data_IF_180528758684
#
_entry.id   IF_180528758684
#
_cell.length_a   1.000
_cell.length_b   1.000
_cell.length_c   1.000
_cell.angle_alpha   90.00
_cell.angle_beta   90.00
_cell.angle_gamma   90.00
#
_symmetry.space_group_name_H-M   'P 1'
#
loop_
_entity.id
_entity.type
_entity.pdbx_description
1 polymer ?
#
# COMPACT_ATOMS: atom_id res chain seq x y z
N UNK A 1 1.04 22.31 2.03
CA UNK A 1 -0.71 22.22 1.35
C UNK A 1 -0.12 20.46 0.17
N UNK A 2 -0.28 19.83 0.99
CA UNK A 2 0.19 19.00 0.16
C UNK A 2 -1.33 18.47 -0.78
N UNK A 3 -1.31 18.19 -1.89
CA UNK A 3 -2.77 17.99 -2.81
C UNK A 3 -3.51 17.08 -2.54
N UNK A 4 -4.83 17.44 -2.84
CA UNK A 4 -6.11 16.56 -1.97
C UNK A 4 -5.46 14.82 -2.73
N UNK A 5 -5.12 13.78 -1.70
CA UNK A 5 -4.95 12.74 -2.58
C UNK A 5 -3.77 12.35 -1.80
N UNK A 6 -2.66 12.92 -1.24
CA UNK A 6 -1.28 12.46 -1.51
C UNK A 6 -1.15 11.89 0.07
N UNK A 7 -1.19 10.79 0.25
CA UNK A 7 -0.80 9.89 1.64
C UNK A 7 0.74 9.61 1.55
N UNK A 8 1.23 10.66 2.91
CA UNK A 8 2.50 10.97 3.51
C UNK A 8 2.60 9.37 4.24
N UNK A 9 3.35 8.27 4.30
CA UNK A 9 3.53 7.17 4.97
C UNK A 9 4.88 7.46 5.67
N UNK A 10 4.99 7.66 6.65
CA UNK A 10 6.64 7.20 7.27
C UNK A 10 7.27 6.23 7.85
N UNK A 11 8.14 5.28 8.09
CA UNK A 11 8.77 4.31 8.19
C UNK A 11 9.60 4.68 8.62
N UNK A 12 9.95 4.16 9.85
CA UNK A 12 11.37 4.16 10.59
C UNK A 12 11.63 2.85 11.70
N UNK A 13 12.44 2.71 12.93
CA UNK A 13 12.65 1.83 13.37
C UNK A 13 12.05 2.42 14.72
N UNK A 14 11.94 1.25 15.55
CA UNK A 14 11.70 1.39 17.15
C UNK A 14 11.94 2.05 17.55
N UNK A 15 13.55 2.17 18.03
CA UNK A 15 14.32 3.36 18.98
C UNK A 15 13.79 4.86 17.87
N UNK A 16 14.18 5.23 16.94
CA UNK A 16 14.10 6.23 16.66
C UNK A 16 12.75 6.58 16.28
N UNK A 17 11.39 5.89 16.15
CA UNK A 17 10.49 6.78 15.65
C UNK A 17 9.96 7.09 16.89
N UNK A 18 9.98 7.07 18.10
CA UNK A 18 9.50 7.71 19.71
C UNK A 18 10.09 8.91 19.61
N UNK A 19 10.91 9.61 19.10
CA UNK A 19 11.09 11.28 19.02
C UNK A 19 11.09 11.48 17.50
N UNK A 20 11.44 10.75 16.34
CA UNK A 20 11.05 11.46 15.10
C UNK A 20 9.09 11.98 14.70
N UNK A 21 8.83 10.83 15.40
CA UNK A 21 7.52 11.24 15.21
C UNK A 21 6.68 12.17 15.61
N UNK A 22 7.46 12.50 17.55
CA UNK A 22 6.98 13.84 18.19
C UNK A 22 7.09 14.99 17.46
N UNK A 23 8.76 15.09 16.88
CA UNK A 23 8.97 15.83 16.08
C UNK A 23 8.35 16.11 14.46
N UNK A 24 7.90 15.08 13.80
CA UNK A 24 6.50 15.16 13.00
C UNK A 24 5.17 15.62 12.90
N UNK A 25 4.81 15.42 14.16
CA UNK A 25 3.60 16.13 14.90
C UNK A 25 4.04 17.27 15.25
N UNK A 26 4.95 18.00 16.11
CA UNK A 26 4.97 19.24 16.34
C UNK A 26 5.18 20.16 15.44
N UNK A 27 5.32 19.50 13.64
CA UNK A 27 5.35 20.48 12.18
C UNK A 27 4.14 20.37 11.96
N UNK A 28 3.33 19.84 12.51
CA UNK A 28 1.77 19.30 11.66
C UNK A 28 1.95 18.73 10.52
N UNK A 29 2.62 18.17 10.45
CA UNK A 29 2.47 17.38 9.21
C UNK A 29 1.17 16.51 8.98
N UNK A 30 0.67 16.16 8.02
CA UNK A 30 -0.25 15.47 7.65
C UNK A 30 -0.29 14.12 7.38
N UNK A 31 0.16 12.85 7.90
CA UNK A 31 0.47 11.35 8.05
C UNK A 31 -0.42 10.76 7.87
N UNK A 32 -0.52 10.27 7.58
CA UNK A 32 -1.15 8.68 6.85
C UNK A 32 -1.56 7.53 7.85
N UNK A 33 -0.36 7.27 7.90
CA UNK A 33 0.66 5.93 8.81
C UNK A 33 1.83 6.22 9.36
N UNK A 34 2.17 5.38 10.31
CA UNK A 34 3.48 5.16 10.86
C UNK A 34 3.48 3.90 10.55
N UNK A 35 5.18 3.30 10.05
CA UNK A 35 4.86 2.14 10.11
C UNK A 35 6.42 1.75 11.11
N UNK A 36 6.52 0.91 11.61
CA UNK A 36 7.62 1.16 12.57
C UNK A 36 8.31 -0.35 12.90
N UNK A 37 9.65 -0.25 12.68
CA UNK A 37 10.45 -2.10 12.86
C UNK A 37 10.98 -1.78 13.89
N UNK A 38 10.48 -2.77 14.90
CA UNK A 38 10.65 -2.69 16.02
C UNK A 38 12.02 -3.71 16.71
N UNK A 39 12.00 -4.90 15.70
CA UNK A 39 13.16 -6.02 15.86
C UNK A 39 12.49 -7.06 17.43
N UNK A 40 11.90 -6.17 18.31
CA UNK A 40 11.20 -6.65 19.22
C UNK A 40 10.18 -5.59 19.90
N UNK A 41 8.77 -5.54 19.24
CA UNK A 41 7.60 -4.97 19.80
C UNK A 41 7.62 -4.60 21.14
N UNK A 42 8.27 -5.18 21.81
CA UNK A 42 7.63 -5.50 23.34
C UNK A 42 8.67 -4.07 24.12
N UNK A 43 9.36 -3.95 23.69
CA UNK A 43 10.21 -2.81 23.89
C UNK A 43 9.82 -1.35 23.50
N UNK A 44 9.03 -1.39 22.81
CA UNK A 44 8.56 -0.06 22.40
C UNK A 44 6.90 0.01 22.49
N UNK A 45 6.38 -0.77 23.20
CA UNK A 45 4.26 -0.96 23.28
C UNK A 45 4.09 0.38 23.95
N UNK A 46 4.90 0.65 25.18
CA UNK A 46 4.66 1.74 25.73
C UNK A 46 4.30 3.37 25.20
N UNK A 47 5.61 3.62 24.71
CA UNK A 47 5.76 4.57 23.84
C UNK A 47 4.25 4.63 22.63
N UNK A 48 4.37 3.47 22.13
CA UNK A 48 3.65 2.92 20.55
C UNK A 48 1.62 3.78 21.29
N UNK A 49 1.91 2.89 22.68
CA UNK A 49 0.07 3.18 23.22
C UNK A 49 -0.01 5.00 23.42
N UNK A 50 1.02 5.18 23.79
CA UNK A 50 0.89 7.40 24.27
C UNK A 50 0.16 7.69 22.73
N UNK A 51 1.36 7.53 21.46
CA UNK A 51 0.94 7.72 20.08
C UNK A 51 -0.17 7.79 19.55
N UNK A 52 -0.58 6.03 20.02
CA UNK A 52 -2.13 5.95 19.76
C UNK A 52 -3.15 6.64 20.34
N UNK A 53 -2.96 6.47 21.54
CA UNK A 53 -3.52 7.82 22.32
C UNK A 53 -4.32 9.01 21.81
N UNK A 54 -2.78 9.64 21.30
CA UNK A 54 -3.19 11.02 20.32
C UNK A 54 -3.64 10.93 19.29
N UNK A 55 -3.97 9.43 18.70
CA UNK A 55 -5.06 9.20 17.43
C UNK A 55 -3.80 9.31 16.35
N UNK A 56 -2.65 8.79 16.71
CA UNK A 56 -2.04 8.34 15.44
C UNK A 56 -2.19 6.68 14.96
N UNK A 57 -2.26 6.64 13.70
CA UNK A 57 -1.58 5.78 12.95
C UNK A 57 -0.60 4.81 12.82
N UNK A 58 -0.24 4.31 14.18
CA UNK A 58 0.95 3.02 14.24
C UNK A 58 0.42 1.68 13.93
N UNK A 59 1.72 0.91 13.44
CA UNK A 59 1.61 -0.30 12.55
C UNK A 59 3.23 -0.44 13.22
N UNK A 60 3.18 -1.94 13.74
CA UNK A 60 4.24 -2.04 14.57
C UNK A 60 4.75 -3.58 13.94
N UNK A 61 5.98 -3.73 13.57
CA UNK A 61 6.22 -5.22 13.20
C UNK A 61 8.01 -5.91 13.89
N UNK A 62 7.91 -6.93 14.15
CA UNK A 62 8.83 -7.43 14.71
C UNK A 62 10.28 -7.98 13.54
N UNK A 63 9.50 -8.24 12.36
CA UNK A 63 10.45 -8.31 11.20
C UNK A 63 9.93 -7.70 10.15
N UNK A 64 11.17 -6.90 9.45
CA UNK A 64 11.01 -6.21 8.15
C UNK A 64 10.21 -7.31 6.77
N UNK A 65 10.32 -8.38 6.97
CA UNK A 65 9.17 -9.29 5.96
C UNK A 65 7.76 -8.42 6.27
N UNK A 66 7.19 -8.76 6.97
CA UNK A 66 5.90 -8.64 7.66
C UNK A 66 5.57 -7.04 7.17
N UNK A 67 6.52 -6.26 6.94
CA UNK A 67 6.34 -4.51 7.06
C UNK A 67 6.21 -4.57 5.67
N UNK A 68 7.41 -4.91 4.59
CA UNK A 68 7.60 -5.07 3.41
C UNK A 68 5.76 -5.83 3.08
N UNK A 69 5.78 -6.83 2.85
CA UNK A 69 4.39 -7.61 2.83
C UNK A 69 3.04 -6.18 3.08
N UNK A 70 2.75 -5.60 4.16
CA UNK A 70 2.14 -5.04 4.76
C UNK A 70 2.03 -3.84 3.40
N UNK A 71 3.21 -3.26 3.64
CA UNK A 71 3.53 -2.22 2.52
C UNK A 71 3.55 -2.11 1.08
N UNK A 72 3.49 -3.41 0.47
CA UNK A 72 3.25 -3.72 -0.62
C UNK A 72 1.76 -3.92 -1.01
N UNK A 73 0.95 -4.67 0.04
CA UNK A 73 -0.61 -4.71 -0.14
C UNK A 73 -0.99 -3.15 0.12
N UNK A 74 -0.42 -1.85 0.47
CA UNK A 74 -1.18 -0.38 1.07
C UNK A 74 -0.76 0.06 -0.60
N UNK A 75 0.43 -0.08 -1.30
CA UNK A 75 0.44 0.31 -1.99
C UNK A 75 0.09 0.44 -3.15
N UNK A 76 -0.15 -1.33 -3.36
CA UNK A 76 -1.37 -1.83 -4.49
C UNK A 76 -2.38 -1.11 -4.51
N UNK A 77 -3.19 -1.42 -2.87
CA UNK A 77 -4.50 -0.46 -3.53
C UNK A 77 -4.22 0.92 -3.58
N UNK A 78 -3.72 1.53 -3.41
CA UNK A 78 -3.30 2.66 -3.48
C UNK A 78 -3.35 2.98 -5.05
N UNK A 79 -2.44 2.28 -5.46
CA UNK A 79 -2.23 2.21 -7.14
C UNK A 79 -3.67 1.89 -7.55
N UNK A 80 -4.45 1.38 -7.29
CA UNK A 80 -5.83 0.78 -7.96
C UNK A 80 -6.27 1.75 -7.49
N UNK A 81 -6.54 2.87 -6.77
CA UNK A 81 -7.04 3.83 -6.36
C UNK A 81 -7.23 4.71 -7.52
N UNK A 82 -5.63 5.31 -7.48
CA UNK A 82 -5.47 6.21 -8.43
C UNK A 82 -5.35 5.90 -9.79
N UNK A 83 -5.23 4.65 -10.34
CA UNK A 83 -6.34 4.07 -11.72
C UNK A 83 -7.19 4.07 -12.17
N UNK A 84 -8.82 4.13 -10.80
CA UNK A 84 -9.85 4.35 -10.85
C UNK A 84 -9.73 5.79 -11.31
N UNK A 85 -9.32 6.90 -10.34
CA UNK A 85 -9.67 8.18 -10.73
C UNK A 85 -9.09 8.31 -12.13
N UNK A 86 -8.27 8.03 -12.69
CA UNK A 86 -7.73 8.27 -14.13
C UNK A 86 -8.15 7.55 -15.34
N UNK A 87 -9.21 6.21 -14.64
CA UNK A 87 -9.68 5.78 -16.42
C UNK A 87 -10.80 6.31 -17.25
N UNK A 88 -11.35 7.34 -16.56
CA UNK A 88 -12.22 7.89 -17.90
C UNK A 88 -11.42 9.15 -18.47
N UNK A 89 -9.96 9.49 -17.81
CA UNK A 89 -9.05 10.78 -18.38
C UNK A 89 -7.78 10.42 -18.98
N UNK A 90 -7.03 9.65 -18.63
CA UNK A 90 -6.09 8.75 -19.05
C UNK A 90 -6.25 7.65 -18.73
N UNK A 91 -6.63 6.68 -20.06
CA UNK A 91 -6.67 5.29 -19.65
C UNK A 91 -5.46 4.56 -19.77
N UNK A 92 -4.56 4.85 -20.41
CA UNK A 92 -2.85 4.61 -21.06
C UNK A 92 -2.36 4.55 -19.53
N UNK A 93 -2.26 6.23 -18.36
CA UNK A 93 -1.87 5.83 -17.37
C UNK A 93 -2.78 4.97 -16.25
N UNK A 94 -3.95 4.95 -16.28
CA UNK A 94 -4.61 4.33 -15.80
C UNK A 94 -4.15 2.98 -15.87
N UNK A 95 -4.18 2.02 -17.14
CA UNK A 95 -3.56 0.92 -17.00
C UNK A 95 -2.36 0.67 -16.75
N UNK A 96 -1.26 1.36 -16.37
CA UNK A 96 0.09 1.34 -15.61
C UNK A 96 0.04 1.08 -14.27
N UNK A 97 -0.82 2.18 -13.47
CA UNK A 97 -1.26 1.83 -12.37
C UNK A 97 -1.68 0.66 -11.67
N UNK A 98 -2.72 -0.16 -12.69
CA UNK A 98 -3.47 -1.29 -12.24
C UNK A 98 -2.36 -2.52 -12.50
N UNK A 99 -1.56 -2.47 -13.73
CA UNK A 99 -0.59 -3.22 -14.09
C UNK A 99 0.70 -3.32 -12.71
N UNK A 100 1.08 -2.10 -12.22
CA UNK A 100 1.82 -1.83 -11.18
C UNK A 100 1.64 -2.66 -9.34
N UNK A 101 0.16 -2.42 -9.86
CA UNK A 101 -1.03 -2.48 -8.55
C UNK A 101 -0.29 -4.10 -8.59
N UNK A 102 -0.82 -4.95 -9.17
CA UNK A 102 -1.01 -6.56 -9.67
C UNK A 102 0.26 -7.65 -9.48
N UNK A 103 1.45 -6.70 -9.99
CA UNK A 103 2.61 -7.14 -9.44
C UNK A 103 3.00 -7.14 -8.39
N UNK A 104 2.98 -5.71 -7.57
CA UNK A 104 3.03 -5.96 -5.98
C UNK A 104 1.96 -6.98 -5.40
N UNK A 105 1.04 -7.03 -5.65
CA UNK A 105 0.15 -7.69 -4.99
C UNK A 105 0.60 -9.42 -5.19
N UNK A 106 1.37 -9.58 -6.71
CA UNK A 106 1.55 -11.03 -6.63
C UNK A 106 2.70 -11.31 -6.28
N UNK A 107 3.69 -10.01 -6.19
CA UNK A 107 4.89 -10.25 -5.13
C UNK A 107 4.80 -10.50 -3.59
N UNK A 108 4.26 -9.65 -2.70
CA UNK A 108 3.77 -9.76 -1.79
C UNK A 108 2.97 -11.81 -1.58
N UNK A 109 2.12 -11.60 -2.27
CA UNK A 109 2.25 -13.34 -2.11
C UNK A 109 2.88 -14.48 -2.11
N UNK A 110 3.81 -14.30 -3.26
CA UNK A 110 4.70 -14.77 -3.46
C UNK A 110 5.77 -15.15 -1.95
N UNK A 111 5.98 -14.02 -1.26
CA UNK A 111 6.52 -13.89 -0.59
C UNK A 111 6.07 -14.07 1.11
N UNK A 112 4.74 -14.00 0.95
CA UNK A 112 3.90 -14.57 2.29
C UNK A 112 3.57 -16.29 2.38
N UNK A 113 3.57 -16.75 0.69
CA UNK A 113 2.99 -18.42 1.03
C UNK A 113 4.14 -19.38 1.27
N UNK A 114 3.44 -20.48 1.69
CA UNK A 114 4.67 -21.63 2.71
C UNK A 114 5.10 -22.34 0.51
N UNK A 115 6.63 -22.40 0.61
CA UNK A 115 7.08 -22.88 -0.44
C UNK A 115 6.49 -23.96 -1.23
N UNK A 116 5.24 -24.96 -0.38
CA UNK A 116 4.79 -26.31 -1.06
C UNK A 116 3.67 -26.35 -1.31
N UNK A 117 2.88 -24.80 -1.27
CA UNK A 117 1.76 -25.01 -1.84
C UNK A 117 1.37 -24.64 -3.23
N UNK A 118 0.55 -25.54 -4.24
CA UNK A 118 0.55 -25.41 -5.78
C UNK A 118 -0.21 -24.16 -5.99
N UNK A 119 -0.90 -23.56 -4.72
CA UNK A 119 -2.37 -22.13 -5.23
C UNK A 119 -1.34 -21.25 -4.90
N UNK A 120 -0.38 -20.59 -4.23
CA UNK A 120 0.86 -20.20 -2.91
C UNK A 120 1.11 -18.66 -3.96
N UNK A 121 1.23 -18.83 -4.93
CA UNK A 121 1.24 -17.43 -5.63
C UNK A 121 0.44 -16.66 -6.34
N UNK A 122 -0.35 -16.75 -6.28
CA UNK A 122 -1.65 -15.98 -6.59
C UNK A 122 -2.22 -15.11 -5.93
N UNK A 123 -2.46 -13.88 -5.56
CA UNK A 123 -3.20 -12.98 -5.45
C UNK A 123 -4.55 -13.21 -4.55
N UNK A 124 -4.85 -12.42 -3.52
CA UNK A 124 -6.24 -12.81 -2.96
C UNK A 124 -7.41 -13.07 -3.88
N UNK A 125 -8.18 -13.77 -3.85
CA UNK A 125 -8.91 -14.14 -4.50
C UNK A 125 -9.86 -12.72 -4.84
N UNK A 126 -10.23 -11.60 -3.76
CA UNK A 126 -10.95 -10.78 -4.16
C UNK A 126 -9.83 -9.17 -5.18
N UNK A 127 -8.49 -9.38 -4.56
CA UNK A 127 -7.49 -8.53 -5.66
C UNK A 127 -7.76 -8.81 -7.06
N UNK A 128 -7.71 -10.21 -7.22
CA UNK A 128 -7.62 -10.70 -8.48
C UNK A 128 -8.93 -10.54 -9.32
N UNK A 129 -10.16 -10.85 -8.89
CA UNK A 129 -11.28 -10.51 -9.73
C UNK A 129 -11.71 -9.00 -9.48
N UNK A 130 -10.68 -7.95 -9.06
CA UNK A 130 -10.98 -6.63 -9.03
C UNK A 130 -10.25 -6.12 -10.45
N UNK A 131 -8.62 -6.81 -10.49
CA UNK A 131 -7.62 -6.41 -11.23
C UNK A 131 -8.34 -7.02 -12.48
N UNK A 132 -8.24 -8.61 -12.70
CA UNK A 132 -8.01 -9.36 -13.90
C UNK A 132 -9.46 -10.22 -14.30
N UNK A 133 -9.63 -10.95 -15.41
CA UNK A 133 -10.60 -10.92 -15.73
C UNK A 133 -11.06 -10.02 -17.23
N UNK A 134 -12.13 -10.15 -17.34
CA UNK A 134 -13.04 -9.78 -18.75
C UNK A 134 -13.32 -8.54 -18.37
N UNK A 135 -13.60 -8.36 -17.43
CA UNK A 135 -14.75 -7.53 -16.89
C UNK A 135 -13.83 -6.56 -15.76
N UNK A 136 -12.27 -7.14 -15.04
CA UNK A 136 -11.67 -6.20 -14.29
C UNK A 136 -11.04 -5.50 -14.87
N UNK A 137 -10.24 -4.54 -14.33
CA UNK A 137 -9.87 -3.06 -14.03
C UNK A 137 -9.01 -3.12 -15.37
N UNK A 138 -8.05 -3.94 -15.74
CA UNK A 138 -7.26 -4.08 -16.57
C UNK A 138 -7.73 -4.25 -17.86
N UNK A 139 -8.86 -5.04 -18.14
CA UNK A 139 -9.55 -5.16 -19.29
C UNK A 139 -10.45 -4.02 -19.48
N UNK A 140 -10.78 -3.22 -18.15
CA UNK A 140 -11.34 -1.96 -19.04
C UNK A 140 -10.55 -1.32 -19.09
N UNK A 141 -9.44 -0.67 -18.38
CA UNK A 141 -8.30 -0.06 -19.29
C UNK A 141 -7.73 -0.03 -20.86
N UNK A 142 -7.79 -1.09 -21.02
CA UNK A 142 -7.28 -1.61 -22.39
C UNK A 142 -8.18 -1.35 -23.17
N UNK A 143 -9.40 -1.86 -23.14
CA UNK A 143 -11.03 -1.32 -23.97
C UNK A 143 -10.52 0.44 -24.15
N UNK A 144 -10.89 1.01 -22.92
CA UNK A 144 -10.63 2.85 -22.99
C UNK A 144 -9.67 3.34 -24.15
N UNK A 145 -8.15 2.70 -23.89
CA UNK A 145 -7.03 3.11 -24.76
C UNK A 145 -7.30 3.02 -26.15
N UNK A 146 -7.76 1.63 -26.04
CA UNK A 146 -8.08 1.25 -27.80
C UNK A 146 -9.52 2.40 -28.29
N UNK A 147 -10.50 2.44 -27.57
CA UNK A 147 -11.38 3.69 -27.93
C UNK A 147 -10.97 5.22 -28.66
N UNK A 148 -10.07 6.00 -27.47
CA UNK A 148 -9.08 6.68 -27.25
C UNK A 148 -7.95 6.85 -28.65
N UNK A 149 -7.90 5.19 -29.20
CA UNK A 149 -6.76 4.93 -30.30
C UNK A 149 -7.51 5.34 -31.69
N UNK A 150 -9.19 5.28 -31.40
CA UNK A 150 -9.62 5.35 -32.69
C UNK A 150 -10.64 6.42 -32.84
N UNK A 151 -11.05 7.47 -32.29
CA UNK A 151 -11.33 8.31 -32.01
C UNK A 151 -10.24 9.42 -32.46
#
# INVERSE_FOLDING_TARGET
HLGNGEKVIVITSGSLGNDLISDIQARNFDIHSYYIFCGQIMNHVEWASEKLADGLDIIMFDFEIDLLLRLSRELSNQLIENGRNLLGTDPHSALKYFECARALAEKAVERDAPKDEKDAHRPSISHRRLLDGDNGLIAQAKRACNNMSNS
#
